data_IF_018120211729
#
_entry.id   IF_018120211729
#
_cell.length_a   1.000
_cell.length_b   1.000
_cell.length_c   1.000
_cell.angle_alpha   90.00
_cell.angle_beta   90.00
_cell.angle_gamma   90.00
#
_symmetry.space_group_name_H-M   'P 1'
#
loop_
_entity.id
_entity.type
_entity.pdbx_description
1 polymer ?
#
# COMPACT_ATOMS: atom_id res chain seq x y z
N UNK A 1 22.49 -23.57 1.76
CA UNK A 1 22.58 -24.98 1.65
C UNK A 1 22.84 -25.50 3.20
N UNK A 2 22.54 -27.21 3.57
CA UNK A 2 22.88 -27.91 4.52
C UNK A 2 24.49 -27.78 4.92
N UNK A 3 24.52 -27.29 6.33
CA UNK A 3 25.69 -27.01 7.64
C UNK A 3 26.17 -25.52 6.82
N UNK A 4 25.55 -24.81 6.00
CA UNK A 4 25.78 -23.21 5.67
C UNK A 4 24.92 -22.10 6.96
N UNK A 5 25.64 -21.27 7.77
CA UNK A 5 24.85 -20.40 8.58
C UNK A 5 24.38 -19.00 7.66
N UNK A 6 22.87 -19.26 7.51
CA UNK A 6 22.37 -18.02 7.01
C UNK A 6 21.36 -17.16 8.14
N UNK A 7 21.66 -16.10 7.33
CA UNK A 7 20.65 -15.00 8.58
C UNK A 7 19.30 -15.01 8.02
N UNK A 8 18.34 -15.33 9.28
CA UNK A 8 17.07 -15.50 8.61
C UNK A 8 16.69 -13.99 9.60
N UNK A 9 15.49 -12.85 8.65
CA UNK A 9 14.54 -12.34 9.80
C UNK A 9 13.77 -12.78 10.14
N UNK A 10 13.39 -12.81 11.31
CA UNK A 10 11.71 -13.05 11.53
C UNK A 10 11.05 -11.65 12.02
N UNK A 11 10.54 -11.05 12.03
CA UNK A 11 9.49 -9.41 12.11
C UNK A 11 8.35 -10.15 12.91
N UNK A 12 8.38 -9.58 14.08
CA UNK A 12 7.42 -9.73 15.21
C UNK A 12 6.69 -8.15 14.87
N UNK A 13 5.32 -8.07 14.72
CA UNK A 13 4.39 -6.90 14.97
C UNK A 13 3.57 -6.72 15.88
N UNK A 14 3.30 -6.04 16.52
CA UNK A 14 1.78 -5.95 17.37
C UNK A 14 0.29 -5.56 16.68
N UNK A 15 -0.04 -6.43 16.29
CA UNK A 15 -1.32 -6.20 15.55
C UNK A 15 -2.57 -6.35 16.69
N UNK A 16 -2.63 -6.24 17.89
CA UNK A 16 -3.63 -5.76 18.78
C UNK A 16 -4.08 -4.42 18.79
N UNK A 17 -5.49 -4.46 19.51
CA UNK A 17 -5.79 -2.99 19.81
C UNK A 17 -5.06 -2.37 20.57
N UNK A 18 -4.16 -2.85 21.48
CA UNK A 18 -3.30 -2.38 22.90
C UNK A 18 -2.05 -1.70 22.64
N UNK A 19 -0.97 -1.51 23.04
CA UNK A 19 0.17 -1.30 23.12
C UNK A 19 0.34 -2.53 24.05
N UNK A 20 1.67 -2.77 23.56
CA UNK A 20 2.37 -3.81 24.82
C UNK A 20 3.64 -3.36 25.60
N UNK A 21 3.73 -3.44 26.69
CA UNK A 21 4.91 -2.75 27.63
C UNK A 21 6.02 -3.50 26.99
N UNK A 22 6.25 -4.73 27.11
CA UNK A 22 7.44 -5.57 26.38
C UNK A 22 6.74 -6.43 25.61
N UNK A 23 7.91 -7.15 24.81
CA UNK A 23 7.23 -8.84 24.17
C UNK A 23 8.61 -9.41 24.46
N UNK A 24 8.47 -10.90 24.97
CA UNK A 24 9.30 -11.52 25.40
C UNK A 24 9.61 -13.35 24.46
N UNK A 25 10.44 -12.93 23.39
CA UNK A 25 10.47 -13.44 22.37
C UNK A 25 11.33 -14.62 22.56
N UNK A 26 11.16 -16.01 22.25
CA UNK A 26 11.66 -17.26 22.79
C UNK A 26 11.96 -18.07 20.99
N UNK A 27 12.82 -18.29 20.81
CA UNK A 27 13.38 -19.22 19.73
C UNK A 27 14.46 -20.51 20.12
N UNK A 28 13.67 -21.74 20.29
CA UNK A 28 14.49 -22.97 20.98
C UNK A 28 14.91 -23.77 19.30
N UNK A 29 16.05 -23.36 19.81
CA UNK A 29 16.99 -25.19 18.44
C UNK A 29 16.08 -26.09 18.88
N UNK A 30 16.11 -27.32 17.85
CA UNK A 30 15.44 -28.54 17.70
C UNK A 30 16.41 -29.32 16.98
N UNK A 31 16.19 -30.71 16.43
CA UNK A 31 17.01 -31.30 15.81
C UNK A 31 16.98 -30.97 14.12
N UNK A 32 16.14 -29.65 14.10
CA UNK A 32 16.72 -29.50 12.07
C UNK A 32 17.50 -28.38 11.82
N UNK A 33 17.66 -27.66 13.08
CA UNK A 33 18.53 -26.07 13.11
C UNK A 33 19.52 -26.29 14.06
N UNK A 34 20.21 -25.28 13.97
CA UNK A 34 20.57 -24.30 15.51
C UNK A 34 21.11 -23.07 15.25
N UNK A 35 21.56 -22.33 16.01
CA UNK A 35 21.54 -20.77 16.17
C UNK A 35 22.89 -20.62 17.01
N UNK A 36 23.82 -20.51 15.95
CA UNK A 36 25.09 -20.01 16.16
C UNK A 36 25.15 -18.78 16.76
N UNK A 37 25.68 -18.20 18.41
CA UNK A 37 25.80 -17.22 18.97
C UNK A 37 24.42 -16.33 19.40
N UNK A 38 23.37 -17.26 19.02
CA UNK A 38 21.68 -16.22 19.43
C UNK A 38 21.67 -17.37 21.00
N UNK A 39 20.98 -16.90 22.07
CA UNK A 39 20.37 -16.91 23.19
C UNK A 39 19.68 -17.87 23.22
N UNK A 40 18.18 -17.65 22.41
CA UNK A 40 17.56 -18.38 21.94
C UNK A 40 16.31 -17.16 22.99
N UNK A 41 16.81 -16.14 23.36
CA UNK A 41 15.71 -15.58 23.46
C UNK A 41 15.79 -13.98 22.96
N UNK A 42 15.13 -12.86 23.05
CA UNK A 42 15.08 -11.44 23.15
C UNK A 42 13.91 -11.00 23.61
N UNK A 43 13.77 -9.96 23.95
CA UNK A 43 13.47 -9.08 24.87
C UNK A 43 12.51 -8.10 23.67
N UNK A 44 11.93 -7.70 23.45
CA UNK A 44 11.63 -6.92 22.64
C UNK A 44 11.02 -5.27 23.54
N UNK A 45 11.27 -4.25 23.13
CA UNK A 45 10.68 -3.20 24.18
C UNK A 45 9.04 -2.82 23.91
N UNK A 46 8.91 -2.01 24.18
CA UNK A 46 7.13 -1.44 24.35
C UNK A 46 6.97 -1.36 22.28
N UNK A 47 5.70 -1.79 22.06
CA UNK A 47 5.08 -2.08 21.02
C UNK A 47 3.87 -0.69 20.67
N UNK A 48 3.86 0.01 19.95
CA UNK A 48 2.23 0.29 19.80
C UNK A 48 1.32 -0.76 18.98
N UNK A 49 0.29 -0.35 18.65
CA UNK A 49 -0.72 -1.03 17.71
C UNK A 49 0.26 -0.70 16.19
N UNK A 50 0.45 -1.69 15.62
CA UNK A 50 0.78 -1.54 14.43
C UNK A 50 2.40 -1.28 14.43
N UNK A 51 3.27 -1.28 15.09
CA UNK A 51 4.69 -1.02 15.77
C UNK A 51 5.74 -2.82 14.94
N UNK A 52 6.16 -2.70 14.23
CA UNK A 52 7.10 -4.08 14.19
C UNK A 52 8.64 -3.77 14.73
N UNK A 53 9.07 -5.00 14.78
CA UNK A 53 10.57 -5.30 15.14
C UNK A 53 10.88 -6.48 14.60
N UNK A 54 12.77 -6.20 13.95
CA UNK A 54 12.76 -7.40 13.04
C UNK A 54 14.09 -8.18 14.29
N UNK A 55 14.33 -9.61 14.07
CA UNK A 55 14.94 -10.03 15.05
C UNK A 55 16.15 -10.99 13.99
N UNK A 56 17.19 -10.71 13.95
CA UNK A 56 18.30 -11.25 13.26
C UNK A 56 18.42 -12.50 13.55
N UNK A 57 18.33 -13.74 13.05
CA UNK A 57 18.47 -15.21 13.53
C UNK A 57 19.49 -15.85 12.85
N UNK A 58 20.91 -16.01 13.30
CA UNK A 58 22.35 -16.96 12.51
C UNK A 58 21.49 -18.39 12.50
N UNK A 59 21.08 -19.10 11.29
CA UNK A 59 20.63 -20.19 11.04
C UNK A 59 21.71 -21.15 10.51
N UNK A 60 22.00 -22.66 11.44
CA UNK A 60 22.93 -23.53 10.76
C UNK A 60 21.39 -24.43 10.67
N UNK A 61 21.20 -24.70 9.09
CA UNK A 61 20.35 -25.86 8.77
C UNK A 61 21.20 -27.08 8.76
N UNK A 62 20.20 -28.32 9.63
CA UNK A 62 20.91 -29.46 9.16
C UNK A 62 20.38 -30.76 8.37
N UNK A 63 18.93 -30.14 8.21
CA UNK A 63 18.03 -30.43 7.34
C UNK A 63 17.62 -29.64 5.69
N UNK A 64 17.48 -30.18 5.32
CA UNK A 64 16.69 -29.79 3.46
C UNK A 64 15.19 -28.88 3.86
N UNK A 65 14.58 -29.67 4.88
CA UNK A 65 13.32 -29.23 5.65
C UNK A 65 13.72 -29.04 7.49
N UNK A 66 13.71 -28.04 7.66
CA UNK A 66 13.46 -27.42 8.91
C UNK A 66 12.11 -26.44 9.68
N UNK A 67 11.86 -26.78 10.69
CA UNK A 67 10.59 -25.88 11.23
C UNK A 67 11.16 -25.03 12.71
N UNK A 68 10.87 -24.21 13.00
CA UNK A 68 11.22 -22.77 14.01
C UNK A 68 9.88 -22.82 14.71
N UNK A 69 9.82 -22.81 15.90
CA UNK A 69 8.91 -22.77 16.74
C UNK A 69 9.16 -21.32 17.73
N UNK A 70 8.55 -20.54 17.29
CA UNK A 70 8.52 -19.16 18.33
C UNK A 70 7.48 -18.56 19.11
N UNK A 71 7.96 -18.78 19.99
CA UNK A 71 6.94 -18.77 21.23
C UNK A 71 6.80 -17.10 21.83
N UNK A 72 6.01 -16.25 21.81
CA UNK A 72 5.74 -14.83 22.14
C UNK A 72 5.16 -14.79 23.59
N UNK A 73 5.52 -14.30 24.27
CA UNK A 73 5.08 -14.02 25.90
C UNK A 73 4.92 -12.13 25.47
N UNK A 74 3.55 -11.77 25.80
CA UNK A 74 3.92 -10.61 26.26
C UNK A 74 3.65 -10.06 27.82
N UNK A 75 3.62 -8.79 28.18
CA UNK A 75 3.79 -8.20 29.85
C UNK A 75 3.09 -8.50 30.36
N UNK A 76 1.19 -8.90 30.18
CA UNK A 76 0.49 -9.60 30.85
C UNK A 76 0.72 -11.31 30.94
N UNK A 77 1.50 -11.49 30.52
CA UNK A 77 1.76 -13.48 30.43
C UNK A 77 1.16 -14.44 29.36
N UNK A 78 0.70 -13.44 28.50
CA UNK A 78 -0.18 -14.31 27.58
C UNK A 78 1.13 -14.53 26.44
N UNK A 79 0.48 -15.92 26.21
CA UNK A 79 1.83 -16.59 25.46
C UNK A 79 1.20 -17.00 23.83
N UNK A 80 2.10 -16.78 22.98
CA UNK A 80 1.38 -17.27 21.71
C UNK A 80 2.07 -18.03 21.17
N UNK A 81 1.98 -19.40 20.59
CA UNK A 81 3.20 -19.81 19.59
C UNK A 81 2.92 -20.43 18.47
N UNK A 82 3.58 -20.37 17.27
CA UNK A 82 3.54 -20.53 15.89
C UNK A 82 4.77 -21.29 15.50
N UNK A 83 4.55 -22.10 14.88
CA UNK A 83 5.65 -22.95 14.16
C UNK A 83 5.59 -22.34 12.42
N UNK A 84 6.93 -22.49 12.29
CA UNK A 84 7.24 -21.97 10.48
C UNK A 84 8.15 -23.05 10.29
N UNK A 85 7.36 -23.57 9.35
CA UNK A 85 7.85 -24.72 8.21
C UNK A 85 8.82 -23.95 7.20
N UNK A 86 10.09 -24.40 6.85
CA UNK A 86 11.08 -24.36 6.24
C UNK A 86 11.40 -25.32 5.19
N UNK A 87 12.25 -24.39 3.87
CA UNK A 87 12.57 -25.32 2.96
C UNK A 87 13.75 -25.11 2.84
N UNK A 88 15.15 -25.68 2.53
CA UNK A 88 16.57 -24.97 1.69
C UNK A 88 16.04 -25.47 0.32
N UNK A 89 16.10 -24.18 -0.51
CA UNK A 89 16.11 -24.77 -1.99
C UNK A 89 17.85 -24.22 -2.80
N UNK A 90 18.72 -25.36 -3.14
CA UNK A 90 19.34 -25.27 -4.03
C UNK A 90 20.05 -24.26 -5.07
N UNK A 91 18.92 -23.72 -5.69
CA UNK A 91 19.00 -22.47 -6.82
C UNK A 91 18.04 -21.81 -6.74
N UNK A 92 17.94 -21.13 -5.72
CA UNK A 92 16.91 -19.82 -5.70
C UNK A 92 18.05 -18.97 -5.47
N UNK A 93 18.08 -17.48 -6.75
CA UNK A 93 18.55 -16.59 -6.39
C UNK A 93 17.92 -15.35 -6.16
N UNK A 94 16.65 -15.51 -5.48
CA UNK A 94 15.84 -14.61 -5.06
C UNK A 94 15.80 -14.86 -3.53
N UNK A 95 15.34 -13.76 -2.74
CA UNK A 95 15.51 -13.74 -1.44
C UNK A 95 14.02 -14.64 -1.20
N UNK A 96 14.02 -15.25 -0.69
CA UNK A 96 12.33 -15.53 -0.20
C UNK A 96 11.82 -15.35 1.10
N UNK A 97 10.72 -14.41 0.59
CA UNK A 97 9.68 -13.96 1.26
C UNK A 97 9.13 -14.59 2.17
N UNK A 98 9.62 -14.76 3.74
CA UNK A 98 8.43 -15.56 4.54
C UNK A 98 7.82 -14.10 4.91
N UNK A 99 6.42 -14.42 4.99
CA UNK A 99 4.97 -13.90 5.60
C UNK A 99 4.47 -14.76 7.39
N UNK A 100 4.87 -13.73 7.86
CA UNK A 100 4.91 -14.28 9.13
C UNK A 100 3.17 -13.57 9.43
N UNK A 101 2.21 -14.44 9.71
CA UNK A 101 0.72 -14.09 9.94
C UNK A 101 0.91 -14.34 11.66
N UNK A 102 0.49 -13.49 12.34
CA UNK A 102 -0.30 -13.78 13.94
C UNK A 102 -1.53 -14.56 13.45
N UNK A 103 -1.61 -15.10 13.86
CA UNK A 103 -2.52 -16.10 13.88
C UNK A 103 -3.55 -16.38 15.59
N UNK A 104 -3.85 -15.19 15.93
CA UNK A 104 -4.51 -15.10 16.54
C UNK A 104 -5.22 -16.52 17.21
N UNK A 105 -5.41 -17.07 18.64
CA UNK A 105 -5.84 -18.07 18.82
C UNK A 105 -6.87 -18.78 18.96
N UNK A 106 -7.54 -18.21 17.26
CA UNK A 106 -8.04 -19.20 17.17
C UNK A 106 -7.79 -19.30 15.73
N UNK A 107 -8.08 -21.04 15.22
CA UNK A 107 -7.59 -21.20 13.84
C UNK A 107 -8.57 -20.76 12.69
N UNK A 108 -8.01 -19.06 12.71
CA UNK A 108 -8.82 -18.56 11.26
C UNK A 108 -8.44 -19.35 10.12
N UNK A 109 -9.50 -20.62 10.10
CA UNK A 109 -9.81 -21.11 8.45
C UNK A 109 -10.03 -19.82 7.83
N UNK A 110 -9.30 -19.50 6.73
CA UNK A 110 -9.77 -18.21 6.05
C UNK A 110 -11.38 -18.23 5.06
N UNK A 111 -12.28 -17.42 6.07
CA UNK A 111 -13.71 -17.72 5.03
C UNK A 111 -14.06 -16.75 3.94
N UNK A 112 -13.63 -16.40 2.75
CA UNK A 112 -13.80 -15.22 1.71
C UNK A 112 -15.04 -14.15 2.45
N UNK A 113 -16.23 -14.82 3.20
CA UNK A 113 -17.45 -13.68 3.25
C UNK A 113 -17.76 -13.38 4.72
N UNK A 114 -17.05 -13.65 5.89
CA UNK A 114 -17.87 -13.82 6.91
C UNK A 114 -17.64 -12.19 7.38
N UNK A 115 -18.94 -11.85 7.65
CA UNK A 115 -19.23 -10.73 8.03
C UNK A 115 -18.71 -9.95 9.63
N UNK A 116 -18.38 -8.83 9.42
CA UNK A 116 -17.49 -8.52 10.79
C UNK A 116 -16.18 -7.98 10.70
N UNK A 117 -15.32 -7.98 10.24
CA UNK A 117 -13.90 -7.67 10.74
C UNK A 117 -13.66 -7.35 9.10
N UNK A 118 -12.76 -5.67 8.75
CA UNK A 118 -12.49 -5.26 7.75
C UNK A 118 -10.78 -6.26 7.60
N UNK A 119 -10.63 -7.37 7.01
CA UNK A 119 -9.60 -7.84 6.92
C UNK A 119 -8.26 -7.13 6.40
N UNK A 120 -8.22 -6.38 5.13
CA UNK A 120 -7.33 -5.78 4.72
C UNK A 120 -7.17 -4.60 5.59
N UNK A 121 -7.62 -3.91 6.74
CA UNK A 121 -7.06 -3.30 7.74
C UNK A 121 -6.26 -4.31 8.46
N UNK A 122 -5.98 -5.55 9.13
CA UNK A 122 -5.34 -6.08 10.29
C UNK A 122 -4.25 -7.12 9.86
N UNK A 123 -4.42 -7.42 8.55
CA UNK A 123 -3.53 -9.15 8.07
C UNK A 123 -3.18 -8.06 6.91
N UNK A 124 -1.95 -6.55 7.19
CA UNK A 124 -0.99 -6.37 6.25
C UNK A 124 0.02 -7.43 6.00
N UNK A 125 0.24 -7.42 5.00
CA UNK A 125 1.76 -8.28 4.79
C UNK A 125 2.73 -7.71 5.22
N UNK A 126 3.88 -8.77 5.62
CA UNK A 126 4.84 -7.57 5.39
C UNK A 126 6.04 -7.99 4.84
N UNK A 127 6.83 -7.06 4.11
CA UNK A 127 8.03 -7.38 3.43
C UNK A 127 9.56 -6.85 3.97
N UNK A 128 10.48 -7.18 3.54
CA UNK A 128 11.64 -6.46 3.74
C UNK A 128 11.77 -4.86 3.46
N UNK A 129 12.51 -4.40 3.67
CA UNK A 129 13.00 -3.29 3.86
C UNK A 129 13.39 -2.66 2.17
N UNK A 130 12.67 -1.74 1.66
CA UNK A 130 12.52 -1.96 0.07
C UNK A 130 13.08 0.07 0.11
N UNK A 131 14.24 -0.16 -0.38
CA UNK A 131 15.01 1.30 -0.33
C UNK A 131 14.58 2.13 -2.19
N UNK A 132 14.16 1.19 -2.67
CA UNK A 132 13.85 1.55 -4.22
C UNK A 132 12.57 2.24 -4.56
N UNK A 133 12.01 2.67 -3.39
CA UNK A 133 10.84 3.12 -3.53
C UNK A 133 9.63 4.16 -2.80
N UNK A 134 9.22 5.31 -3.91
CA UNK A 134 8.94 6.29 -2.80
C UNK A 134 7.25 5.78 -3.14
N UNK A 135 6.75 6.36 -2.43
CA UNK A 135 5.28 6.92 -2.82
C UNK A 135 4.64 8.36 -1.91
N UNK A 136 3.67 8.62 -2.52
CA UNK A 136 2.89 9.89 -2.30
C UNK A 136 1.07 9.20 -2.21
N UNK A 137 0.61 9.42 -0.71
CA UNK A 137 -0.35 9.07 -0.35
C UNK A 137 -1.64 10.18 -0.08
N UNK A 138 -2.64 10.71 -0.45
CA UNK A 138 -3.49 11.57 -0.36
C UNK A 138 -4.79 10.79 0.11
N UNK A 139 -5.41 11.29 0.80
CA UNK A 139 -7.01 11.23 0.96
C UNK A 139 -7.82 12.47 1.86
N UNK A 140 -8.78 12.89 0.88
CA UNK A 140 -9.41 13.90 1.22
C UNK A 140 -10.83 13.79 1.87
N UNK A 141 -11.45 13.41 3.35
CA UNK A 141 -12.52 13.23 3.46
C UNK A 141 -13.56 14.45 3.83
N UNK A 142 -12.68 15.59 4.19
CA UNK A 142 -13.41 17.25 4.45
C UNK A 142 -12.94 17.94 3.68
N UNK A 143 -13.67 18.64 3.36
CA UNK A 143 -13.53 19.69 2.56
C UNK A 143 -13.61 21.20 3.14
N UNK A 144 -12.77 22.66 2.76
CA UNK A 144 -13.61 23.66 3.23
C UNK A 144 -14.67 24.62 2.70
N UNK A 145 -14.96 23.35 1.61
CA UNK A 145 -16.32 24.68 1.22
C UNK A 145 -17.29 23.39 1.35
N UNK A 146 -18.32 23.66 2.15
CA UNK A 146 -20.00 22.90 2.40
C UNK A 146 -20.37 21.98 1.60
N UNK A 147 -20.45 22.77 0.36
CA UNK A 147 -20.76 22.18 -0.54
C UNK A 147 -20.46 21.00 -1.09
N UNK A 148 -19.14 20.94 -1.15
CA UNK A 148 -18.86 19.46 -0.88
C UNK A 148 -19.03 18.52 0.14
N UNK A 149 -20.08 17.47 0.05
CA UNK A 149 -20.35 16.46 0.90
C UNK A 149 -18.90 15.55 1.44
N UNK A 150 -18.95 15.08 2.80
CA UNK A 150 -17.83 14.56 3.36
C UNK A 150 -17.85 13.54 2.95
N UNK A 151 -16.44 12.76 2.11
CA UNK A 151 -16.20 11.68 1.42
C UNK A 151 -15.85 10.87 2.14
N UNK A 152 -17.31 10.04 2.78
CA UNK A 152 -16.92 8.86 4.17
C UNK A 152 -15.29 7.86 3.58
N UNK A 153 -14.80 7.57 4.58
CA UNK A 153 -13.89 6.58 4.63
C UNK A 153 -12.37 7.04 4.18
N UNK A 154 -12.78 8.37 3.22
CA UNK A 154 -11.40 8.46 2.88
C UNK A 154 -9.80 8.96 3.78
N UNK A 155 -9.86 9.32 4.83
CA UNK A 155 -8.98 9.71 5.74
C UNK A 155 -8.71 8.13 6.25
N UNK A 156 -9.37 7.17 5.92
CA UNK A 156 -8.99 5.61 6.20
C UNK A 156 -8.43 4.61 5.51
N UNK A 157 -8.68 5.12 3.88
CA UNK A 157 -8.69 4.86 2.81
C UNK A 157 -6.94 4.91 2.67
N UNK A 158 -6.38 6.67 2.86
CA UNK A 158 -5.29 6.88 3.30
C UNK A 158 -4.29 6.14 4.19
N UNK A 159 -4.93 6.14 5.20
CA UNK A 159 -4.08 5.85 6.37
C UNK A 159 -3.83 4.41 6.26
N UNK A 160 -4.84 3.45 5.88
CA UNK A 160 -4.30 2.06 5.45
C UNK A 160 -3.60 1.78 4.12
N UNK A 161 -3.41 2.59 3.01
CA UNK A 161 -2.80 2.40 2.19
C UNK A 161 -1.21 2.81 2.31
N UNK A 162 -1.31 3.89 3.71
CA UNK A 162 -0.11 4.19 3.70
C UNK A 162 0.75 3.08 4.75
N UNK A 163 -0.04 2.00 5.51
CA UNK A 163 0.42 1.12 6.29
C UNK A 163 1.03 0.27 5.32
N UNK A 164 -0.33 -0.06 3.91
CA UNK A 164 0.62 -1.07 3.07
C UNK A 164 1.82 -0.44 2.37
N UNK A 165 2.13 0.64 2.39
CA UNK A 165 3.46 1.11 1.30
C UNK A 165 4.74 0.86 3.01
N UNK A 166 4.23 1.09 3.92
CA UNK A 166 5.24 0.83 4.55
C UNK A 166 5.51 -0.47 5.10
N UNK A 167 4.46 -1.54 5.39
CA UNK A 167 4.36 -3.00 5.88
C UNK A 167 4.55 -4.19 4.50
N UNK A 168 3.46 -3.79 3.93
CA UNK A 168 3.76 -4.77 2.25
C UNK A 168 4.64 -3.88 1.47
N UNK A 169 4.72 -3.17 0.99
CA UNK A 169 5.88 -2.47 0.40
C UNK A 169 7.20 -2.76 0.92
N UNK A 170 7.47 -2.34 2.21
CA UNK A 170 8.53 -2.53 2.81
C UNK A 170 9.32 -0.89 3.11
N UNK A 171 8.45 0.47 2.65
CA UNK A 171 9.27 1.69 2.62
C UNK A 171 8.89 2.40 4.09
N UNK A 172 9.92 3.06 4.10
CA UNK A 172 9.93 3.46 5.85
C UNK A 172 9.31 5.00 5.46
N UNK A 173 9.49 5.89 6.88
CA UNK A 173 8.48 6.75 6.64
C UNK A 173 9.14 8.03 6.02
N UNK A 174 10.14 7.86 5.85
CA UNK A 174 11.22 8.85 4.98
C UNK A 174 11.05 8.83 3.57
N UNK A 175 10.15 7.38 3.17
CA UNK A 175 9.90 7.30 1.58
C UNK A 175 8.57 7.34 1.50
N UNK A 176 7.25 8.14 2.12
CA UNK A 176 6.10 8.52 2.27
C UNK A 176 5.97 9.59 2.18
N UNK A 177 5.05 10.27 1.22
CA UNK A 177 5.04 11.47 1.24
C UNK A 177 2.97 11.76 1.31
N UNK A 178 2.77 12.71 2.36
CA UNK A 178 3.43 13.97 2.81
C UNK A 178 4.60 12.99 4.42
N UNK A 179 5.64 13.50 4.88
CA UNK A 179 6.17 12.67 5.54
C UNK A 179 5.62 13.09 6.71
N UNK A 180 4.96 14.10 7.22
CA UNK A 180 4.17 14.06 8.69
C UNK A 180 2.32 14.57 8.12
N UNK A 181 1.68 13.08 8.12
CA UNK A 181 0.33 12.82 7.94
C UNK A 181 -0.46 14.38 8.73
N UNK A 182 -0.15 14.56 9.54
CA UNK A 182 -1.05 15.67 10.36
C UNK A 182 -0.84 16.98 9.55
N UNK A 183 0.60 17.50 8.94
CA UNK A 183 0.88 18.43 8.28
C UNK A 183 -0.45 18.75 7.40
N UNK A 184 -1.12 17.77 6.28
CA UNK A 184 -1.97 17.46 5.76
C UNK A 184 -3.14 17.25 6.16
N UNK A 185 -3.71 17.18 7.10
CA UNK A 185 -4.90 16.76 8.13
C UNK A 185 -5.88 17.39 7.34
N UNK A 186 -7.16 16.59 6.74
CA UNK A 186 -7.85 16.48 5.59
C UNK A 186 -7.55 16.76 3.81
N UNK A 187 -5.93 16.26 3.85
CA UNK A 187 -5.55 16.28 2.66
C UNK A 187 -5.05 17.56 2.08
N UNK A 188 -4.24 17.72 0.66
CA UNK A 188 -3.20 18.62 0.23
C UNK A 188 -4.50 19.88 -0.23
N UNK A 189 -4.01 21.40 0.16
CA UNK A 189 -4.75 22.29 -0.52
C UNK A 189 -3.87 22.80 -2.18
N UNK A 190 -4.59 23.45 -2.63
CA UNK A 190 -4.18 23.75 -4.47
C UNK A 190 -2.70 24.17 -4.16
N UNK A 191 -2.36 24.89 -3.52
CA UNK A 191 -0.69 25.46 -3.39
C UNK A 191 -0.09 24.45 -3.22
N UNK A 192 -0.08 23.70 -2.29
CA UNK A 192 0.61 22.16 -1.60
C UNK A 192 0.51 21.06 -2.87
N UNK A 193 -0.63 21.00 -3.75
CA UNK A 193 -0.05 19.94 -4.94
C UNK A 193 1.19 20.54 -5.52
N UNK A 194 0.87 22.17 -5.96
CA UNK A 194 1.67 22.51 -6.74
C UNK A 194 3.54 22.61 -5.93
N UNK A 195 3.62 22.94 -4.95
CA UNK A 195 4.80 22.92 -4.29
C UNK A 195 5.09 21.08 -4.60
N UNK A 196 4.73 20.13 -4.30
CA UNK A 196 4.77 18.95 -3.94
C UNK A 196 5.10 18.16 -5.68
N UNK A 197 4.47 18.68 -6.03
CA UNK A 197 4.47 18.04 -7.60
C UNK A 197 5.22 18.38 -8.48
N UNK A 198 5.68 20.11 -8.40
CA UNK A 198 6.85 20.75 -9.15
C UNK A 198 8.15 19.95 -9.31
N UNK A 199 8.41 20.04 -10.60
CA UNK A 199 9.32 18.49 -11.44
C UNK A 199 10.40 19.02 -10.93
N UNK A 200 10.88 20.52 -10.75
CA UNK A 200 12.31 20.99 -10.69
C UNK A 200 12.64 21.18 -9.78
N UNK A 201 11.88 21.74 -8.44
CA UNK A 201 12.15 22.05 -7.02
C UNK A 201 10.83 21.73 -6.19
N UNK A 202 9.74 20.88 -6.77
CA UNK A 202 9.27 20.34 -5.36
C UNK A 202 9.28 19.35 -4.49
N UNK A 203 8.84 18.78 -3.67
CA UNK A 203 8.82 17.82 -2.07
C UNK A 203 9.37 16.31 -3.17
N UNK A 204 8.61 16.21 -3.89
CA UNK A 204 8.63 14.80 -5.03
C UNK A 204 10.34 14.93 -5.46
N UNK A 205 10.80 15.90 -6.20
CA UNK A 205 11.92 16.02 -6.73
C UNK A 205 13.04 16.00 -5.69
N UNK A 206 13.09 16.82 -4.96
CA UNK A 206 13.93 16.71 -3.26
C UNK A 206 13.91 15.60 -2.78
N UNK A 207 12.70 14.20 -2.58
CA UNK A 207 13.25 13.69 -2.26
C UNK A 207 13.21 12.59 -3.39
N UNK A 208 13.66 12.55 -4.73
CA UNK A 208 13.82 11.35 -5.73
C UNK A 208 15.80 12.00 -5.51
N UNK A 209 15.78 12.94 -4.96
CA UNK A 209 17.25 13.59 -5.31
C UNK A 209 17.59 13.30 -3.94
N UNK A 210 17.26 12.95 -2.86
CA UNK A 210 17.78 12.43 -1.52
C UNK A 210 18.00 10.75 -1.60
N UNK A 211 16.90 10.19 -1.95
CA UNK A 211 16.99 8.96 -2.32
C UNK A 211 18.11 8.48 -3.25
N UNK A 212 18.37 8.77 -4.04
CA UNK A 212 19.74 8.96 -5.03
C UNK A 212 20.62 8.77 -4.53
N UNK A 213 21.14 10.04 -3.56
CA UNK A 213 22.50 10.75 -3.45
C UNK A 213 22.65 9.53 -1.80
N UNK A 214 21.34 9.50 -1.13
CA UNK A 214 21.92 8.85 0.24
C UNK A 214 21.39 7.01 0.46
N UNK A 215 21.11 6.74 -0.64
CA UNK A 215 20.34 5.35 -0.56
C UNK A 215 21.64 4.65 -1.34
N UNK A 216 22.29 4.96 -2.40
CA UNK A 216 23.33 4.11 -3.48
C UNK A 216 21.90 3.81 -4.62
N UNK A 217 20.80 4.19 -4.49
CA UNK A 217 19.69 3.66 -5.68
C UNK A 217 20.31 3.90 -6.86
N UNK A 218 20.25 2.97 -8.03
CA UNK A 218 20.72 3.75 -9.39
C UNK A 218 18.67 3.45 -10.26
N UNK A 219 18.00 2.64 -9.55
CA UNK A 219 16.27 3.06 -9.83
C UNK A 219 15.33 3.11 -8.76
N UNK A 220 14.70 3.82 -8.74
CA UNK A 220 13.69 4.13 -7.81
C UNK A 220 12.30 3.96 -9.00
N UNK A 221 11.19 2.97 -7.83
CA UNK A 221 9.75 3.08 -7.91
C UNK A 221 8.96 4.31 -7.29
N UNK A 222 7.99 4.77 -8.00
CA UNK A 222 7.12 5.86 -7.66
C UNK A 222 5.91 5.49 -7.33
N UNK A 223 5.16 5.51 -6.22
CA UNK A 223 3.64 5.50 -6.38
C UNK A 223 3.09 6.14 -5.94
N UNK A 224 1.70 6.67 -6.33
CA UNK A 224 1.18 7.87 -6.28
C UNK A 224 -0.58 7.54 -6.20
N UNK A 225 -1.08 7.34 -4.39
CA UNK A 225 -2.43 6.88 -4.43
C UNK A 225 -2.92 8.02 -4.11
N UNK A 226 -4.81 8.47 -4.54
CA UNK A 226 -5.09 9.55 -4.54
C UNK A 226 -6.56 8.79 -4.14
N UNK A 227 -6.88 9.43 -3.34
CA UNK A 227 -8.89 9.34 -2.53
C UNK A 227 -9.55 10.39 -2.38
N UNK A 228 -10.26 11.17 -3.15
CA UNK A 228 -10.59 12.54 -3.14
C UNK A 228 -11.93 12.48 -3.82
N UNK A 229 -12.26 14.17 -3.95
CA UNK A 229 -13.19 14.08 -5.02
C UNK A 229 -12.36 14.48 -6.30
N UNK A 230 -12.83 14.20 -7.35
CA UNK A 230 -13.16 15.16 -8.55
C UNK A 230 -13.91 15.87 -9.47
N UNK A 231 -13.77 16.78 -10.58
CA UNK A 231 -14.56 17.19 -11.28
C UNK A 231 -14.38 16.97 -12.65
N UNK A 232 -15.48 16.77 -13.74
CA UNK A 232 -15.01 17.36 -15.16
C UNK A 232 -15.45 18.77 -15.32
N UNK A 233 -14.75 19.61 -16.08
CA UNK A 233 -14.84 21.04 -16.72
C UNK A 233 -14.30 20.89 -17.69
N UNK A 234 -15.12 21.16 -18.92
CA UNK A 234 -15.07 21.39 -20.67
C UNK A 234 -14.54 20.20 -20.70
N UNK A 235 -14.37 19.15 -20.63
CA UNK A 235 -13.73 17.43 -20.88
C UNK A 235 -12.66 17.29 -20.40
N UNK A 236 -12.37 18.14 -19.27
CA UNK A 236 -11.29 18.06 -19.03
C UNK A 236 -11.02 17.89 -16.89
N UNK A 237 -10.27 16.54 -16.21
CA UNK A 237 -10.36 16.37 -14.89
C UNK A 237 -9.78 16.94 -14.35
N UNK A 238 -10.58 17.26 -13.06
CA UNK A 238 -9.87 17.76 -12.01
C UNK A 238 -9.74 17.06 -11.26
N UNK A 239 -8.91 17.84 -10.04
CA UNK A 239 -8.70 17.16 -8.32
C UNK A 239 -9.27 17.98 -7.47
N UNK A 240 -10.05 17.85 -7.08
CA UNK A 240 -10.35 18.83 -5.98
C UNK A 240 -9.80 19.23 -4.64
N UNK A 241 -8.64 19.96 -4.35
CA UNK A 241 -8.11 20.15 -3.38
C UNK A 241 -8.69 21.10 -2.00
N UNK A 242 -8.56 20.11 -0.60
CA UNK A 242 -9.29 20.28 0.47
C UNK A 242 -9.96 21.55 0.65
N UNK A 243 -8.99 22.95 0.11
CA UNK A 243 -9.49 24.71 0.09
C UNK A 243 -10.27 24.98 -1.38
N UNK A 244 -10.73 24.03 -2.08
CA UNK A 244 -11.19 24.45 -3.22
C UNK A 244 -12.21 25.30 -3.30
N UNK A 245 -12.92 26.09 -4.04
CA UNK A 245 -14.04 26.42 -3.96
C UNK A 245 -15.11 25.81 -5.24
N UNK A 246 -16.08 25.65 -5.35
CA UNK A 246 -17.28 24.95 -5.65
C UNK A 246 -16.95 25.72 -7.03
N UNK A 247 -17.48 27.00 -6.83
CA UNK A 247 -17.62 27.81 -8.33
C UNK A 247 -16.46 28.29 -8.98
N UNK A 248 -14.92 27.55 -8.22
CA UNK A 248 -13.94 28.31 -8.79
C UNK A 248 -13.04 27.27 -9.14
N UNK A 249 -13.26 26.90 -11.03
CA UNK A 249 -12.12 26.30 -11.20
C UNK A 249 -11.22 26.42 -11.21
N UNK A 250 -10.42 27.52 -11.17
CA UNK A 250 -8.89 27.81 -10.87
C UNK A 250 -8.25 27.33 -9.55
N UNK A 251 -9.49 27.23 -8.60
CA UNK A 251 -8.93 26.68 -7.22
C UNK A 251 -8.88 24.89 -7.20
N UNK A 252 -8.74 24.20 -8.41
CA UNK A 252 -8.99 23.38 -8.54
C UNK A 252 -7.40 22.63 -9.40
N UNK A 253 -7.41 21.28 -9.06
CA UNK A 253 -6.18 21.08 -9.85
C UNK A 253 -6.06 20.09 -10.91
N UNK A 254 -5.63 20.62 -11.74
CA UNK A 254 -5.80 19.85 -13.32
C UNK A 254 -4.89 18.43 -13.11
N UNK A 255 -5.80 17.14 -13.43
CA UNK A 255 -4.94 16.03 -13.54
C UNK A 255 -4.03 15.94 -14.61
N UNK A 256 -4.14 17.20 -15.62
CA UNK A 256 -3.06 17.33 -16.92
C UNK A 256 -1.35 17.65 -16.53
N UNK A 257 -2.09 18.68 -15.09
CA UNK A 257 -0.75 19.37 -14.93
C UNK A 257 -0.20 18.24 -13.81
N UNK A 258 -0.81 17.49 -12.97
CA UNK A 258 -0.10 16.36 -12.57
C UNK A 258 0.47 15.22 -13.76
N UNK A 259 0.08 14.98 -14.80
CA UNK A 259 0.95 13.97 -15.55
C UNK A 259 1.76 14.74 -16.15
N UNK A 260 1.75 15.97 -16.40
CA UNK A 260 2.97 16.90 -17.12
C UNK A 260 3.93 16.95 -15.82
N UNK A 261 3.73 17.20 -14.80
CA UNK A 261 5.03 17.12 -13.98
C UNK A 261 5.79 15.88 -13.92
N UNK A 262 4.25 14.14 -13.55
CA UNK A 262 5.13 13.34 -13.63
C UNK A 262 5.82 13.23 -15.32
N UNK A 263 5.33 13.18 -15.95
CA UNK A 263 6.20 12.96 -16.82
C UNK A 263 8.04 13.61 -17.41
N UNK A 264 7.62 15.02 -16.90
CA UNK A 264 9.20 15.62 -16.96
C UNK A 264 9.44 14.82 -15.42
N UNK A 265 9.47 14.42 -14.95
CA UNK A 265 9.98 13.48 -13.51
C UNK A 265 10.34 11.96 -14.62
N UNK A 266 9.98 11.73 -15.37
CA UNK A 266 10.46 10.54 -15.40
C UNK A 266 11.42 10.24 -16.33
N UNK A 267 11.77 11.13 -17.16
CA UNK A 267 13.06 11.59 -17.67
C UNK A 267 14.78 11.10 -17.06
N UNK A 268 14.31 11.40 -16.00
CA UNK A 268 15.36 11.25 -14.77
C UNK A 268 15.75 9.83 -15.11
N UNK A 269 17.24 9.03 -15.55
CA UNK A 269 17.73 8.29 -15.67
C UNK A 269 17.19 7.20 -14.13
N UNK A 270 17.18 8.00 -13.19
CA UNK A 270 16.72 7.33 -11.68
C UNK A 270 15.51 6.69 -11.35
N UNK A 271 14.29 6.95 -12.41
CA UNK A 271 13.37 6.76 -12.18
C UNK A 271 12.90 5.06 -13.09
N UNK A 272 13.25 4.29 -12.27
CA UNK A 272 12.18 2.92 -13.45
C UNK A 272 10.73 2.99 -13.54
N UNK A 273 10.07 3.45 -12.73
CA UNK A 273 8.18 3.52 -13.37
C UNK A 273 7.49 4.04 -12.57
N UNK A 274 6.89 5.02 -12.31
CA UNK A 274 5.45 5.29 -11.85
C UNK A 274 4.33 5.19 -11.77
N UNK A 275 3.41 4.63 -10.76
CA UNK A 275 2.18 3.50 -10.93
C UNK A 275 1.20 4.89 -9.94
N UNK A 276 0.42 5.64 -10.50
CA UNK A 276 -0.66 6.08 -9.95
C UNK A 276 -1.91 4.99 -10.03
N UNK A 277 -2.27 4.99 -8.74
CA UNK A 277 -4.18 4.32 -8.18
C UNK A 277 -4.82 5.83 -8.16
N UNK A 278 -5.48 6.39 -8.82
CA UNK A 278 -6.51 7.28 -8.77
C UNK A 278 -8.20 6.44 -7.91
N UNK A 279 -8.45 6.98 -6.74
CA UNK A 279 -9.90 6.58 -6.38
C UNK A 279 -10.69 7.94 -6.30
N UNK A 280 -10.86 8.06 -7.25
CA UNK A 280 -11.63 9.53 -7.95
C UNK A 280 -13.66 9.53 -7.65
N UNK A 281 -13.96 9.94 -6.76
CA UNK A 281 -15.24 10.31 -6.58
C UNK A 281 -15.46 11.66 -7.44
N UNK A 282 -16.56 11.81 -8.33
CA UNK A 282 -16.71 12.80 -9.22
C UNK A 282 -17.96 13.51 -9.18
N UNK A 283 -18.12 14.54 -8.72
CA UNK A 283 -19.26 15.23 -8.24
C UNK A 283 -19.67 15.03 -9.36
N UNK A 284 -19.93 15.61 -10.49
CA UNK A 284 -21.11 15.70 -11.57
C UNK A 284 -20.35 15.15 -12.83
N UNK A 285 -21.07 13.36 -12.40
CA UNK A 285 -20.30 12.35 -13.49
C UNK A 285 -20.91 12.36 -14.41
N UNK A 286 -22.80 13.31 -14.66
CA UNK A 286 -22.98 13.54 -16.12
C UNK A 286 -22.54 14.34 -16.36
N UNK A 287 -21.23 15.09 -16.29
CA UNK A 287 -20.77 15.95 -17.27
C UNK A 287 -19.46 15.09 -17.80
N UNK A 288 -19.46 13.95 -17.63
CA UNK A 288 -18.21 13.32 -18.47
C UNK A 288 -18.80 12.19 -19.42
N UNK A 289 -20.43 11.95 -19.68
CA UNK A 289 -20.58 11.17 -20.64
C UNK A 289 -20.86 11.18 -21.67
N UNK A 290 -20.41 12.47 -22.17
CA UNK A 290 -19.92 12.82 -23.01
C UNK A 290 -18.46 13.24 -23.71
N UNK A 291 -17.38 13.43 -22.96
CA UNK A 291 -16.19 13.41 -22.49
C UNK A 291 -15.55 12.16 -22.19
N UNK A 292 -15.08 11.66 -23.31
CA UNK A 292 -13.87 10.55 -23.64
C UNK A 292 -12.43 11.52 -22.82
N UNK A 293 -12.08 11.47 -22.13
CA UNK A 293 -10.56 12.04 -22.12
C UNK A 293 -9.88 11.09 -22.03
N UNK A 294 -9.39 11.01 -23.36
CA UNK A 294 -8.16 10.80 -23.90
C UNK A 294 -6.60 10.54 -23.20
N UNK A 295 -6.84 9.86 -22.38
CA UNK A 295 -5.08 10.23 -21.43
C UNK A 295 -4.35 10.85 -22.47
N UNK A 296 -3.65 11.66 -22.00
CA UNK A 296 -2.51 12.35 -23.62
C UNK A 296 -1.32 10.86 -23.10
N UNK A 297 -0.83 10.83 -24.14
CA UNK A 297 -0.07 9.66 -24.65
C UNK A 297 1.32 9.75 -23.40
N UNK A 298 1.35 8.04 -22.78
CA UNK A 298 1.98 8.27 -21.12
C UNK A 298 3.53 7.88 -21.97
N UNK A 299 4.21 8.32 -21.00
CA UNK A 299 5.79 7.37 -21.39
C UNK A 299 5.43 6.05 -20.81
N UNK A 300 6.46 4.91 -21.19
CA UNK A 300 6.57 3.62 -20.77
C UNK A 300 6.53 3.29 -19.30
N UNK A 301 7.38 4.28 -18.32
CA UNK A 301 7.20 4.49 -17.17
C UNK A 301 6.29 4.77 -16.74
N UNK A 302 5.58 5.36 -17.11
CA UNK A 302 3.80 5.80 -16.09
C UNK A 302 2.94 5.06 -16.81
N UNK A 303 2.37 4.69 -15.82
CA UNK A 303 0.84 3.46 -15.43
C UNK A 303 -0.39 4.22 -14.78
N UNK A 304 -0.98 4.45 -14.97
CA UNK A 304 -2.36 4.57 -14.29
C UNK A 304 -3.64 3.73 -14.22
N UNK A 305 -4.00 3.35 -12.94
CA UNK A 305 -5.19 2.28 -12.70
C UNK A 305 -6.22 3.39 -11.94
N UNK A 306 -7.16 3.63 -12.39
CA UNK A 306 -8.50 4.16 -11.87
C UNK A 306 -9.97 3.46 -11.60
N UNK A 307 -10.19 4.03 -10.42
CA UNK A 307 -11.16 3.46 -10.13
C UNK A 307 -12.63 3.09 -10.84
N UNK A 308 -12.68 3.91 -11.68
CA UNK A 308 -13.68 3.99 -12.99
C UNK A 308 -13.65 4.68 -14.06
N UNK A 309 -14.01 4.00 -14.82
CA UNK A 309 -14.13 4.51 -16.57
C UNK A 309 -14.50 5.83 -16.56
N UNK A 310 -14.90 6.60 -17.80
CA UNK A 310 -15.33 7.83 -17.86
C UNK A 310 -16.71 7.63 -17.93
N UNK A 311 -17.65 8.82 -17.48
CA UNK A 311 -18.58 9.01 -16.69
C UNK A 311 -19.28 8.06 -15.73
N UNK A 312 -18.41 7.27 -15.22
CA UNK A 312 -18.66 6.54 -13.87
C UNK A 312 -17.87 7.37 -12.67
N UNK A 313 -17.85 7.06 -11.37
CA UNK A 313 -17.84 7.78 -9.93
C UNK A 313 -17.28 6.10 -8.96
N UNK A 314 -16.34 6.76 -8.05
CA UNK A 314 -16.02 5.34 -7.30
C UNK A 314 -17.10 5.31 -6.38
N UNK A 315 -17.12 4.46 -5.87
CA UNK A 315 -18.53 3.88 -4.69
C UNK A 315 -17.66 3.35 -3.39
N UNK A 316 -18.61 3.65 -2.39
CA UNK A 316 -18.31 3.21 -1.01
C UNK A 316 -18.36 1.96 -0.87
N UNK A 317 -17.68 0.71 -0.37
CA UNK A 317 -18.45 -0.15 0.41
C UNK A 317 -18.73 -0.01 1.56
N UNK A 318 -19.87 0.20 2.19
CA UNK A 318 -20.17 0.84 3.97
C UNK A 318 -19.55 -0.52 4.76
N UNK A 319 -20.16 -1.77 4.47
CA UNK A 319 -19.60 -2.85 5.28
C UNK A 319 -18.27 -2.72 5.40
N UNK A 320 -17.32 -2.67 4.44
CA UNK A 320 -16.07 -2.57 4.67
C UNK A 320 -15.49 -1.42 5.06
N UNK A 321 -15.94 -0.11 5.33
CA UNK A 321 -15.40 1.26 5.62
C UNK A 321 -14.58 1.81 4.66
N UNK A 322 -14.58 1.11 3.76
CA UNK A 322 -13.69 1.79 2.12
C UNK A 322 -14.50 2.13 0.94
N UNK A 323 -13.73 2.88 -0.29
CA UNK A 323 -14.17 3.19 -1.05
C UNK A 323 -14.42 1.00 -1.72
N UNK A 324 -14.92 0.73 -2.64
CA UNK A 324 -14.67 -0.62 -3.48
C UNK A 324 -13.56 -0.20 -3.93
N UNK A 325 -12.80 0.49 -4.94
CA UNK A 325 -11.46 0.29 -5.61
C UNK A 325 -10.46 0.11 -4.56
N UNK A 326 -10.20 0.96 -3.57
CA UNK A 326 -9.16 0.66 -2.52
C UNK A 326 -9.40 -0.44 -1.87
N UNK A 327 -10.85 -0.84 -2.16
CA UNK A 327 -10.67 -2.44 -0.74
C UNK A 327 -10.18 -3.41 -1.70
N UNK A 328 -10.39 -3.38 -3.14
CA UNK A 328 -9.76 -4.55 -4.48
C UNK A 328 -8.51 -4.12 -3.76
N UNK A 329 -7.74 -2.91 -4.00
CA UNK A 329 -6.53 -2.68 -4.68
C UNK A 329 -5.68 -3.53 -3.21
N UNK A 330 -5.74 -3.06 -1.73
CA UNK A 330 -5.86 -3.66 -0.49
C UNK A 330 -5.55 -5.21 -0.31
N UNK A 331 -6.66 -5.80 -1.14
CA UNK A 331 -7.23 -7.41 -0.90
C UNK A 331 -6.22 -7.96 -2.01
N UNK A 332 -5.68 -7.04 -3.04
CA UNK A 332 -4.80 -7.48 -4.10
C UNK A 332 -3.41 -7.19 -3.74
N UNK A 333 -3.27 -6.56 -3.25
CA UNK A 333 -1.74 -6.32 -2.19
C UNK A 333 -1.71 -7.43 -1.02
N UNK A 334 -2.76 -7.84 -0.54
CA UNK A 334 -2.58 -8.21 0.71
C UNK A 334 -2.02 -10.10 0.23
N UNK A 335 -2.20 -10.42 -0.71
CA UNK A 335 -2.04 -11.55 -1.23
C UNK A 335 -2.95 -11.87 -2.65
N UNK A 336 -4.55 -11.67 -2.51
CA UNK A 336 -5.45 -11.82 -3.78
C UNK A 336 -5.40 -11.84 -4.84
N UNK A 337 -4.19 -11.28 -5.46
CA UNK A 337 -4.00 -11.06 -6.67
C UNK A 337 -2.53 -12.02 -7.41
N UNK A 338 -2.29 -12.47 -6.59
CA UNK A 338 -1.03 -13.38 -6.94
C UNK A 338 -1.32 -14.14 -7.59
N UNK A 339 -1.01 -14.90 -8.77
CA UNK A 339 -0.97 -16.44 -9.68
C UNK A 339 -0.53 -17.65 -9.19
N UNK A 340 0.34 -17.48 -7.87
CA UNK A 340 0.91 -18.11 -7.26
C UNK A 340 2.42 -18.63 -7.57
N UNK A 341 2.98 -17.29 -7.96
CA UNK A 341 4.70 -17.09 -8.32
C UNK A 341 4.96 -16.75 -6.71
N UNK A 342 4.25 -16.21 -5.63
CA UNK A 342 4.38 -15.35 -4.79
C UNK A 342 5.19 -14.10 -4.77
N UNK A 343 4.99 -13.63 -6.33
CA UNK A 343 5.34 -12.45 -6.57
C UNK A 343 4.12 -11.39 -7.22
N UNK A 344 3.14 -10.03 -6.54
CA UNK A 344 2.57 -9.31 -7.31
C UNK A 344 3.47 -8.26 -7.96
N UNK A 345 2.72 -8.72 -9.18
CA UNK A 345 2.93 -7.55 -10.09
C UNK A 345 1.73 -6.40 -10.76
N UNK A 346 1.96 -5.21 -11.71
CA UNK A 346 1.00 -4.32 -11.72
C UNK A 346 -0.07 -5.36 -12.60
N UNK A 347 0.26 -5.63 -13.13
CA UNK A 347 -0.61 -7.08 -14.13
C UNK A 347 -1.59 -7.41 -13.53
N UNK A 348 -1.08 -8.30 -12.55
CA UNK A 348 -2.08 -9.21 -11.28
C UNK A 348 -2.78 -8.34 -10.36
N UNK A 349 -2.32 -7.34 -10.44
CA UNK A 349 -3.35 -6.24 -9.54
C UNK A 349 -4.17 -5.96 -10.25
N UNK A 350 -3.78 -5.28 -11.58
CA UNK A 350 -5.53 -5.00 -12.80
C UNK A 350 -5.89 -5.72 -13.15
N UNK A 351 -5.62 -7.09 -13.20
CA UNK A 351 -6.54 -8.05 -13.23
C UNK A 351 -7.44 -8.49 -11.97
N UNK A 352 -6.73 -8.54 -11.05
CA UNK A 352 -7.53 -8.75 -9.83
C UNK A 352 -9.04 -7.44 -9.63
N UNK A 353 -8.53 -5.70 -9.61
CA UNK A 353 -9.13 -5.15 -9.63
C UNK A 353 -10.20 -4.79 -10.75
N UNK A 354 -10.08 -5.74 -11.83
CA UNK A 354 -10.84 -5.49 -13.16
C UNK A 354 -12.02 -6.51 -12.59
N UNK A 355 -11.78 -7.68 -12.14
CA UNK A 355 -12.75 -8.91 -11.39
C UNK A 355 -13.54 -8.40 -10.36
N UNK A 356 -12.72 -7.80 -9.20
CA UNK A 356 -13.81 -7.50 -8.20
C UNK A 356 -14.11 -6.15 -7.88
N UNK A 357 -13.86 -5.37 -8.64
CA UNK A 357 -14.27 -3.81 -8.11
C UNK A 357 -16.13 -4.38 -8.78
N UNK A 358 -16.16 -4.41 -10.42
CA UNK A 358 -17.28 -4.98 -10.80
C UNK A 358 -18.42 -6.19 -10.00
N UNK A 359 -18.09 -6.79 -9.41
CA UNK A 359 -18.26 -8.26 -8.15
C UNK A 359 -19.24 -7.15 -6.85
N UNK A 360 -18.11 -6.58 -6.37
CA UNK A 360 -18.63 -6.00 -5.17
C UNK A 360 -19.99 -5.13 -5.29
N UNK A 361 -19.25 -3.80 -6.67
CA UNK A 361 -20.57 -3.05 -7.23
C UNK A 361 -22.11 -3.65 -6.93
N UNK A 362 -21.63 -4.71 -7.51
CA UNK A 362 -23.34 -5.64 -7.61
C UNK A 362 -23.78 -5.72 -6.36
N UNK A 363 -22.88 -5.90 -4.96
CA UNK A 363 -23.26 -5.96 -3.71
C UNK A 363 -23.75 -4.59 -3.14
N UNK A 364 -23.61 -3.36 -3.84
CA UNK A 364 -23.92 -2.18 -3.58
C UNK A 364 -25.33 -2.02 -3.82
N UNK A 365 -26.69 -1.66 -3.26
CA UNK A 365 -27.64 -1.34 -3.39
C UNK A 365 -27.69 0.06 -4.25
N UNK A 366 -28.33 -0.42 -5.54
CA UNK A 366 -28.72 1.02 -6.60
C UNK A 366 -27.78 0.34 -7.52
N UNK A 367 -28.40 0.66 -8.89
CA UNK A 367 -27.73 0.54 -10.02
C UNK A 367 -26.90 1.36 -10.76
N UNK A 368 -25.80 1.42 -10.01
CA UNK A 368 -24.38 2.14 -10.79
C UNK A 368 -23.23 1.19 -11.08
N UNK A 369 -22.78 1.58 -11.75
CA UNK A 369 -21.34 1.45 -12.81
C UNK A 369 -20.32 1.57 -12.35
N UNK A 370 -19.33 0.84 -11.48
CA UNK A 370 -18.13 0.94 -11.58
C UNK A 370 -17.27 0.04 -12.30
N UNK A 371 -16.91 0.85 -12.97
CA UNK A 371 -15.75 -0.35 -14.12
C UNK A 371 -14.24 0.58 -13.72
N UNK A 372 -13.23 -0.35 -13.51
CA UNK A 372 -11.84 0.35 -13.48
C UNK A 372 -11.51 0.59 -14.85
N UNK A 373 -10.29 0.93 -14.79
CA UNK A 373 -9.63 1.68 -16.75
C UNK A 373 -8.14 1.47 -15.97
N UNK A 374 -7.54 0.80 -16.87
CA UNK A 374 -5.80 1.13 -16.75
C UNK A 374 -5.35 2.20 -18.17
N UNK A 375 -4.15 2.93 -18.03
CA UNK A 375 -3.54 3.41 -19.02
C UNK A 375 -2.15 3.17 -18.62
N UNK A 376 -1.35 2.79 -19.84
CA UNK A 376 0.15 2.49 -19.58
C UNK A 376 0.60 1.60 -20.54
N UNK A 377 1.98 1.40 -20.62
CA UNK A 377 2.73 0.17 -21.09
C UNK A 377 1.58 -0.77 -21.12
N UNK A 378 1.97 -2.20 -22.00
CA UNK A 378 1.46 -3.33 -22.08
C UNK A 378 1.90 -3.76 -20.73
N UNK A 379 0.67 -4.67 -20.17
CA UNK A 379 1.15 -5.67 -18.97
C UNK A 379 1.68 -6.64 -19.20
N UNK A 380 2.55 -7.27 -19.22
CA UNK A 380 3.07 -8.51 -19.58
C UNK A 380 4.20 -8.88 -18.47
#
# INVERSE_FOLDING_TARGET
PKNETVNLTIRVQNVGEGESEYVDVNIKENRTFRTPGFTGRVTLPRFLTGDYMDIELPIKTLLDQFFINVELKDYLGKIHEQRIDLQTMRNYRSPMELTIQDLGTEDVVYYPDELGEIDVDRHIPLSRKNPSGLAIVFGIEDYKDSRYPKLRFANRDRDVMRKYFNQAFGFSDFQLLPSKPWQMEGGPSEEEYRIIFDPYDGDLRKRINSAVKYSSMDEINIFLYYRGYGEWVNGQPLLIPKNAKFDRHVTKYPIEDLINSLKTLSILNSIKTITLFLDITYVNPENSSNSVWDFPELPEKISILSASSNGETSQIFEDKKHSIFTYSLLKGFAGAADDGDNVINLGEITDYVYRSVPKYVDQVPGFINQNPSFNGPDLK
#
